data_IF_977751364180
#
_entry.id   IF_977751364180
#
_cell.length_a   1.000
_cell.length_b   1.000
_cell.length_c   1.000
_cell.angle_alpha   90.00
_cell.angle_beta   90.00
_cell.angle_gamma   90.00
#
_symmetry.space_group_name_H-M   'P 1'
#
loop_
_entity.id
_entity.type
_entity.pdbx_description
1 polymer ?
#
# COMPACT_ATOMS: atom_id res chain seq x y z
N UNK A 1 -17.92 -6.04 -9.03
CA UNK A 1 -18.46 -6.89 -8.24
C UNK A 1 -18.22 -5.86 -6.86
N UNK A 2 -19.58 -6.37 -5.88
CA UNK A 2 -19.25 -5.71 -5.13
C UNK A 2 -18.28 -5.73 -3.65
N UNK A 3 -17.67 -4.90 -3.32
CA UNK A 3 -16.24 -5.22 -1.86
C UNK A 3 -17.66 -5.48 -0.94
N UNK A 4 -17.07 -7.01 -0.85
CA UNK A 4 -17.65 -7.69 0.26
C UNK A 4 -16.20 -7.47 1.57
N UNK A 5 -16.41 -6.61 2.66
CA UNK A 5 -16.01 -6.81 4.08
C UNK A 5 -16.00 -8.02 4.40
N UNK A 6 -15.44 -9.02 4.60
CA UNK A 6 -15.27 -10.16 5.80
C UNK A 6 -15.27 -9.69 6.94
N UNK A 7 -16.36 -10.31 8.23
CA UNK A 7 -16.19 -10.44 9.38
C UNK A 7 -14.31 -10.52 9.89
N UNK A 8 -14.04 -10.31 11.19
CA UNK A 8 -12.59 -11.48 11.31
C UNK A 8 -13.18 -12.49 11.59
N UNK A 9 -12.51 -14.06 11.90
CA UNK A 9 -12.81 -14.62 12.14
C UNK A 9 -11.69 -14.76 13.47
N UNK A 10 -10.86 -14.09 13.62
CA UNK A 10 -9.56 -14.02 15.21
C UNK A 10 -10.03 -12.90 15.99
N UNK A 11 -10.60 -13.32 16.40
CA UNK A 11 -11.16 -11.72 17.78
C UNK A 11 -10.57 -11.79 18.75
N UNK A 12 -9.32 -13.11 18.94
CA UNK A 12 -8.21 -12.87 20.10
C UNK A 12 -6.90 -12.33 19.51
N UNK A 13 -6.82 -12.62 18.26
CA UNK A 13 -5.38 -11.77 17.88
C UNK A 13 -5.67 -11.38 16.38
N UNK A 14 -4.62 -11.07 15.61
CA UNK A 14 -4.41 -10.34 14.10
C UNK A 14 -4.58 -9.30 14.25
N UNK A 15 -5.22 -8.48 13.39
CA UNK A 15 -5.33 -6.81 13.27
C UNK A 15 -6.66 -6.76 14.13
N UNK A 16 -7.31 -7.29 14.23
CA UNK A 16 -9.29 -7.35 15.16
C UNK A 16 -8.40 -7.42 16.59
N UNK A 17 -8.21 -8.31 16.88
CA UNK A 17 -7.74 -8.55 18.15
C UNK A 17 -6.63 -7.70 18.88
N UNK A 18 -6.04 -7.25 17.91
CA UNK A 18 -4.50 -6.39 18.63
C UNK A 18 -5.38 -5.09 18.48
N UNK A 19 -6.05 -4.62 17.78
CA UNK A 19 -7.08 -3.30 17.81
C UNK A 19 -7.65 -3.08 18.95
N UNK A 20 -8.26 -4.45 19.31
CA UNK A 20 -9.22 -4.39 20.40
C UNK A 20 -9.01 -4.18 21.62
N UNK A 21 -7.99 -4.48 21.96
CA UNK A 21 -7.14 -3.66 23.47
C UNK A 21 -7.17 -2.79 23.79
N UNK A 22 -7.06 -2.04 22.63
CA UNK A 22 -6.83 -0.31 22.29
C UNK A 22 -7.98 0.85 22.44
N UNK A 23 -8.78 0.17 21.53
CA UNK A 23 -10.30 0.67 20.94
C UNK A 23 -11.36 0.51 21.34
N UNK A 24 -12.86 1.04 21.39
CA UNK A 24 -14.06 0.21 21.58
C UNK A 24 -14.28 -0.37 20.04
N UNK A 25 -15.29 -1.73 20.66
CA UNK A 25 -15.79 -2.26 19.37
C UNK A 25 -16.18 -1.85 17.89
N UNK A 26 -16.83 -0.29 18.33
CA UNK A 26 -17.07 0.68 16.89
C UNK A 26 -16.14 0.69 16.51
N UNK A 27 -14.87 1.39 17.36
CA UNK A 27 -13.44 2.13 16.50
C UNK A 27 -12.85 1.02 15.84
N UNK A 28 -12.76 -0.21 16.31
CA UNK A 28 -11.87 -1.62 16.13
C UNK A 28 -13.08 -1.71 14.56
N UNK A 29 -14.11 -1.84 14.70
CA UNK A 29 -15.03 -2.03 13.56
C UNK A 29 -14.50 -1.44 12.31
N UNK A 30 -14.89 -0.16 12.48
CA UNK A 30 -13.66 1.34 11.41
C UNK A 30 -12.72 0.75 11.00
N UNK A 31 -11.76 1.01 11.96
CA UNK A 31 -10.56 0.46 11.58
C UNK A 31 -10.30 -0.80 10.69
N UNK A 32 -11.07 -1.83 11.16
CA UNK A 32 -11.26 -3.09 9.93
C UNK A 32 -11.95 -2.99 9.04
N UNK A 33 -12.79 -1.91 8.83
CA UNK A 33 -13.30 -1.79 7.74
C UNK A 33 -12.21 -0.95 6.84
N UNK A 34 -11.58 -0.01 7.18
CA UNK A 34 -11.00 0.87 6.71
C UNK A 34 -9.84 -0.13 5.79
N UNK A 35 -9.09 -1.13 7.01
CA UNK A 35 -7.96 -1.50 6.78
C UNK A 35 -8.22 -2.55 5.22
N UNK A 36 -9.79 -3.04 5.97
CA UNK A 36 -9.76 -4.11 4.67
C UNK A 36 -9.99 -3.73 3.14
N UNK A 37 -11.13 -2.83 3.18
CA UNK A 37 -11.23 -1.76 1.87
C UNK A 37 -10.11 -1.28 1.29
N UNK A 38 -9.10 -0.71 1.70
CA UNK A 38 -7.75 -0.53 1.40
C UNK A 38 -7.09 -1.40 0.77
N UNK A 39 -7.16 -2.57 1.25
CA UNK A 39 -6.08 -3.68 0.98
C UNK A 39 -6.81 -4.36 -0.62
N UNK A 40 -7.91 -4.82 -0.34
CA UNK A 40 -8.82 -5.09 -1.27
C UNK A 40 -8.97 -4.37 -2.73
N UNK A 41 -8.52 -2.46 -2.36
CA UNK A 41 -8.69 -1.50 -3.27
C UNK A 41 -7.29 -1.72 -4.20
N UNK A 42 -6.21 -1.97 -3.39
CA UNK A 42 -4.72 -2.00 -3.85
C UNK A 42 -4.24 -3.48 -4.59
N UNK A 43 -5.01 -4.35 -3.92
CA UNK A 43 -4.40 -5.54 -4.16
C UNK A 43 -5.52 -6.06 -5.12
N UNK A 44 -6.67 -5.94 -5.28
CA UNK A 44 -7.79 -7.09 -6.04
C UNK A 44 -7.73 -8.13 -6.02
N UNK A 45 -7.35 -9.24 -4.95
CA UNK A 45 -7.06 -10.20 -4.36
C UNK A 45 -8.86 -10.18 -4.08
N UNK A 46 -9.26 -11.81 -3.44
CA UNK A 46 -10.38 -12.25 -3.06
C UNK A 46 -10.28 -11.89 -1.30
N UNK A 47 -11.72 -11.66 -1.56
CA UNK A 47 -11.88 -10.88 0.12
C UNK A 47 -11.00 -11.37 1.43
N UNK A 48 -11.48 -13.36 0.98
CA UNK A 48 -11.24 -14.65 1.75
C UNK A 48 -9.50 -14.39 2.08
N UNK A 49 -8.83 -13.90 1.14
CA UNK A 49 -7.16 -13.54 1.02
C UNK A 49 -7.01 -12.34 2.22
N UNK A 50 -7.60 -11.22 2.06
CA UNK A 50 -7.21 -10.51 2.99
C UNK A 50 -7.48 -10.28 4.30
N UNK A 51 -8.76 -11.21 4.69
CA UNK A 51 -9.23 -11.83 5.94
C UNK A 51 -8.13 -12.78 6.29
N UNK A 52 -7.78 -13.44 5.91
CA UNK A 52 -6.82 -14.37 6.30
C UNK A 52 -5.04 -13.41 6.45
N UNK A 53 -4.96 -12.56 5.55
CA UNK A 53 -3.74 -11.71 5.97
C UNK A 53 -4.11 -10.97 7.46
N UNK A 54 -4.92 -10.44 7.64
CA UNK A 54 -5.24 -9.66 8.70
C UNK A 54 -5.68 -10.48 10.39
N UNK A 55 -6.53 -11.63 9.82
CA UNK A 55 -6.29 -12.04 11.19
C UNK A 55 -5.25 -12.98 11.84
N UNK A 56 -3.83 -13.48 10.48
CA UNK A 56 -2.97 -13.83 10.89
C UNK A 56 -2.11 -13.14 11.62
N UNK A 57 -0.90 -13.42 11.79
CA UNK A 57 0.06 -12.98 13.12
C UNK A 57 1.10 -11.77 12.34
N UNK A 58 0.91 -11.42 10.77
CA UNK A 58 0.96 -10.90 10.25
C UNK A 58 -0.02 -9.29 10.28
N UNK A 59 -0.91 -9.45 10.41
CA UNK A 59 -1.78 -8.53 10.95
C UNK A 59 -2.06 -8.13 12.43
N UNK A 60 -1.37 -8.60 13.41
CA UNK A 60 -0.52 -7.78 14.49
C UNK A 60 -0.09 -6.73 14.27
N UNK A 61 1.65 -7.73 13.53
CA UNK A 61 2.28 -6.26 13.06
C UNK A 61 1.55 -4.90 12.85
N UNK A 62 0.61 -5.28 11.61
CA UNK A 62 -0.02 -4.42 10.83
C UNK A 62 -0.86 -3.13 12.04
N UNK A 63 -1.48 -4.36 12.93
CA UNK A 63 -2.41 -3.38 13.73
C UNK A 63 -1.78 -2.69 14.82
N UNK A 64 -0.34 -2.49 15.05
CA UNK A 64 0.68 -1.74 15.89
C UNK A 64 1.33 -1.22 15.16
N UNK A 65 1.06 -0.91 13.57
CA UNK A 65 1.65 0.47 13.13
C UNK A 65 0.71 1.41 12.52
N UNK A 66 -0.95 0.66 13.22
CA UNK A 66 -2.07 1.77 13.19
C UNK A 66 -2.56 2.46 14.54
N UNK A 67 -1.58 1.73 15.53
CA UNK A 67 -1.80 2.53 16.92
C UNK A 67 -1.61 3.91 16.99
N UNK A 68 -2.44 4.70 18.12
CA UNK A 68 -2.79 5.83 17.60
C UNK A 68 -2.94 6.36 16.43
N UNK A 69 -3.06 6.17 15.44
CA UNK A 69 -3.07 6.86 14.20
C UNK A 69 -4.90 7.35 13.56
N UNK A 70 -5.02 8.08 12.85
CA UNK A 70 -6.56 8.60 12.95
C UNK A 70 -6.76 8.20 11.40
N UNK A 71 -5.98 8.19 10.46
CA UNK A 71 -6.18 7.39 9.03
C UNK A 71 -6.00 6.14 8.58
N UNK A 72 -6.45 4.78 8.93
CA UNK A 72 -6.08 3.71 9.03
C UNK A 72 -5.69 3.50 7.36
N UNK A 73 -6.52 4.26 6.54
CA UNK A 73 -6.59 3.52 4.93
C UNK A 73 -5.32 4.33 4.52
N UNK A 74 -4.72 5.73 5.15
CA UNK A 74 -3.35 6.09 4.97
C UNK A 74 -1.75 4.72 5.16
N UNK A 75 -2.04 4.74 6.63
CA UNK A 75 -1.53 3.82 7.13
C UNK A 75 -1.01 2.26 6.09
N UNK A 76 -2.62 2.04 5.73
CA UNK A 76 -2.69 0.78 5.08
C UNK A 76 -2.02 0.80 3.95
N UNK A 77 -2.10 1.83 2.74
CA UNK A 77 -1.52 2.17 1.72
C UNK A 77 0.04 1.97 2.04
N UNK A 78 0.45 2.92 3.14
CA UNK A 78 1.88 2.76 3.44
C UNK A 78 2.64 1.30 3.88
N UNK A 79 2.05 0.91 4.45
CA UNK A 79 2.12 -0.94 4.50
C UNK A 79 1.87 -1.76 3.59
N UNK A 80 1.03 -1.36 2.64
CA UNK A 80 0.83 -1.84 1.65
C UNK A 80 2.13 -2.36 0.59
N UNK A 81 2.84 -0.88 0.53
CA UNK A 81 3.98 -0.63 -0.48
C UNK A 81 5.29 -1.06 0.11
N UNK A 82 5.29 -0.75 1.49
CA UNK A 82 6.48 -1.05 2.12
C UNK A 82 6.27 -3.02 2.00
N UNK A 83 5.81 -3.70 2.71
CA UNK A 83 5.36 -4.79 3.12
C UNK A 83 4.55 -5.65 3.02
N UNK A 84 3.28 -5.48 3.03
CA UNK A 84 2.06 -6.21 3.08
C UNK A 84 1.59 -6.63 1.64
N UNK A 85 2.11 -5.64 0.88
CA UNK A 85 2.29 -6.69 -0.54
C UNK A 85 2.44 -7.82 -0.82
N UNK A 86 3.70 -8.14 -0.50
CA UNK A 86 4.96 -8.84 -0.31
C UNK A 86 3.99 -10.04 0.31
N UNK A 87 3.20 -9.99 1.68
CA UNK A 87 2.47 -11.06 2.17
C UNK A 87 1.47 -11.76 1.66
N UNK A 88 0.86 -10.60 0.67
CA UNK A 88 -0.47 -10.80 0.12
C UNK A 88 0.08 -12.06 -1.16
N UNK A 89 1.22 -11.31 -1.88
CA UNK A 89 1.18 -12.21 -2.95
C UNK A 89 3.03 -13.19 -2.92
N UNK A 90 2.93 -13.22 -1.74
CA UNK A 90 4.34 -14.20 -1.61
C UNK A 90 4.11 -15.30 -1.53
N UNK A 91 3.81 -16.02 -2.52
CA UNK A 91 4.39 -17.03 -3.93
C UNK A 91 5.66 -17.62 -3.33
N UNK A 92 5.99 -18.50 -2.30
CA UNK A 92 6.89 -18.91 -1.95
C UNK A 92 7.78 -20.13 -2.93
N UNK A 93 6.66 -20.25 -4.25
CA UNK A 93 7.46 -20.77 -5.33
C UNK A 93 7.57 -19.42 -6.97
N UNK A 94 7.12 -18.40 -6.54
CA UNK A 94 7.25 -17.24 -7.81
C UNK A 94 8.99 -16.85 -8.16
N UNK A 95 9.48 -18.05 -8.41
CA UNK A 95 11.11 -17.51 -8.57
C UNK A 95 11.03 -17.33 -10.28
N UNK A 96 9.86 -16.72 -10.84
CA UNK A 96 9.37 -16.11 -11.95
C UNK A 96 9.94 -14.37 -11.49
N UNK A 97 11.06 -14.07 -12.32
CA UNK A 97 10.94 -12.89 -12.42
C UNK A 97 10.45 -11.98 -12.73
N UNK A 98 9.62 -10.77 -11.62
CA UNK A 98 9.42 -10.14 -11.98
C UNK A 98 10.05 -9.36 -13.82
N UNK A 99 8.42 -9.24 -14.38
CA UNK A 99 8.81 -8.46 -15.98
C UNK A 99 9.58 -7.16 -15.92
N UNK A 100 10.58 -7.08 -15.76
CA UNK A 100 11.07 -5.63 -16.08
C UNK A 100 11.35 -6.00 -17.70
N UNK A 101 10.19 -5.26 -18.41
CA UNK A 101 9.95 -4.60 -19.55
C UNK A 101 11.06 -3.58 -19.23
N UNK A 102 12.44 -3.84 -19.53
CA UNK A 102 13.58 -2.66 -19.60
C UNK A 102 12.94 -1.12 -20.70
N UNK A 103 12.38 -0.67 -19.91
CA UNK A 103 11.36 0.56 -20.86
C UNK A 103 11.69 1.57 -19.88
N UNK A 104 13.71 1.88 -19.27
CA UNK A 104 13.76 2.82 -18.25
C UNK A 104 13.80 4.13 -18.68
N UNK A 105 12.71 4.41 -19.40
CA UNK A 105 12.61 5.82 -20.02
C UNK A 105 12.21 6.90 -18.69
N UNK A 106 11.86 6.33 -17.36
CA UNK A 106 11.71 7.48 -16.19
C UNK A 106 12.75 7.61 -15.57
N UNK A 107 14.04 6.92 -15.58
CA UNK A 107 15.03 6.64 -14.88
C UNK A 107 15.55 7.77 -14.29
N UNK A 108 15.54 8.56 -12.99
CA UNK A 108 15.79 10.35 -12.69
C UNK A 108 14.88 11.26 -12.72
N UNK A 109 13.69 10.62 -13.16
CA UNK A 109 12.62 11.88 -13.48
C UNK A 109 12.14 11.37 -11.68
N UNK A 110 11.79 12.97 -11.39
CA UNK A 110 11.46 13.31 -9.79
C UNK A 110 9.91 13.46 -9.97
N UNK A 111 9.32 12.76 -9.12
CA UNK A 111 8.32 12.43 -9.22
C UNK A 111 7.68 12.73 -8.11
N UNK A 112 6.31 13.55 -7.77
CA UNK A 112 5.22 13.82 -6.87
C UNK A 112 4.56 12.41 -6.49
N UNK A 113 4.86 12.15 -4.75
CA UNK A 113 4.23 10.75 -4.50
C UNK A 113 3.48 11.46 -3.49
N UNK A 114 2.08 10.86 -3.86
CA UNK A 114 0.63 11.06 -3.47
C UNK A 114 0.22 10.56 -2.01
N UNK A 115 1.04 9.36 -1.82
CA UNK A 115 0.95 8.59 -0.59
C UNK A 115 1.84 9.34 0.02
N UNK A 116 2.47 9.90 0.15
CA UNK A 116 3.71 10.36 1.37
C UNK A 116 3.97 11.96 1.30
N UNK A 117 3.14 12.26 0.27
CA UNK A 117 2.86 14.12 0.17
C UNK A 117 4.90 14.39 0.17
N UNK A 118 5.50 13.67 -1.30
CA UNK A 118 7.16 13.97 -0.99
C UNK A 118 7.11 13.66 -2.35
N UNK A 119 8.61 14.76 -2.99
CA UNK A 119 9.21 14.03 -3.61
C UNK A 119 10.03 13.24 -3.67
N UNK A 120 10.14 12.31 -4.81
CA UNK A 120 11.24 10.83 -4.57
C UNK A 120 11.79 10.74 -5.71
N UNK A 121 12.61 9.85 -6.32
CA UNK A 121 13.35 10.19 -7.50
C UNK A 121 13.14 8.56 -8.02
N UNK A 122 12.35 8.34 -9.48
CA UNK A 122 12.03 7.11 -10.24
C UNK A 122 13.81 6.11 -10.16
N UNK A 123 13.83 5.29 -10.10
CA UNK A 123 15.14 4.34 -10.74
C UNK A 123 14.77 3.26 -11.73
N UNK A 124 13.25 3.06 -12.15
CA UNK A 124 13.17 1.93 -12.87
C UNK A 124 11.48 1.85 -12.87
N UNK A 125 10.72 1.72 -14.06
CA UNK A 125 9.91 1.08 -13.75
C UNK A 125 9.39 -0.77 -14.56
N UNK A 126 8.46 -1.47 -13.61
CA UNK A 126 8.18 -2.88 -14.19
C UNK A 126 6.72 -3.39 -14.37
N UNK A 127 6.71 -4.33 -14.93
CA UNK A 127 4.88 -4.85 -14.91
C UNK A 127 4.88 -5.67 -13.93
N UNK A 128 3.82 -5.88 -12.96
CA UNK A 128 3.37 -7.22 -12.03
C UNK A 128 1.94 -7.90 -12.85
N UNK A 129 1.55 -8.60 -13.54
CA UNK A 129 0.55 -9.24 -13.89
C UNK A 129 -0.43 -9.87 -12.69
N UNK A 130 0.36 -10.12 -11.51
CA UNK A 130 -0.38 -10.80 -10.40
C UNK A 130 -1.06 -9.36 -9.39
N UNK A 131 -1.42 -8.37 -9.89
CA UNK A 131 -1.47 -6.65 -8.72
C UNK A 131 -2.54 -6.32 -9.66
N UNK A 132 -3.49 -4.85 -9.15
CA UNK A 132 -4.14 -4.57 -9.75
C UNK A 132 -3.22 -3.54 -10.23
N UNK A 133 -2.54 -2.66 -9.98
CA UNK A 133 -1.48 -2.00 -11.19
C UNK A 133 -0.71 -2.79 -11.84
N UNK A 134 -0.62 -2.14 -13.12
CA UNK A 134 0.57 -3.73 -13.63
C UNK A 134 1.33 -2.89 -13.73
N UNK A 135 1.43 -1.29 -13.78
CA UNK A 135 2.59 -1.03 -14.14
C UNK A 135 3.66 -0.43 -12.73
N UNK A 136 4.58 -0.87 -11.99
CA UNK A 136 5.11 0.05 -11.10
C UNK A 136 6.32 0.64 -11.15
N UNK A 137 6.89 1.74 -10.16
CA UNK A 137 8.11 2.10 -10.20
C UNK A 137 8.75 1.23 -8.91
N UNK A 138 10.03 1.74 -9.37
CA UNK A 138 10.90 1.33 -8.27
C UNK A 138 11.59 3.03 -7.50
N UNK A 139 11.16 3.61 -6.78
CA UNK A 139 11.94 4.72 -5.99
C UNK A 139 12.65 4.86 -5.52
N UNK A 140 13.47 5.85 -5.26
CA UNK A 140 14.45 6.17 -4.07
C UNK A 140 14.34 7.72 -3.20
N UNK A 141 13.97 7.33 -2.13
CA UNK A 141 13.83 8.48 -1.15
C UNK A 141 15.03 9.82 -1.60
N UNK A 142 15.00 10.94 -0.79
CA UNK A 142 16.09 11.49 -0.42
C UNK A 142 17.17 10.89 0.51
N UNK A 143 16.85 10.10 1.95
CA UNK A 143 17.66 9.72 2.33
C UNK A 143 17.72 7.95 1.94
N UNK A 144 18.01 8.11 0.76
CA UNK A 144 18.16 6.55 -0.16
C UNK A 144 17.64 5.44 0.28
N UNK A 145 16.17 5.57 0.77
CA UNK A 145 15.75 4.18 0.56
C UNK A 145 14.75 3.86 -0.24
N UNK A 146 14.84 2.77 -1.01
CA UNK A 146 14.16 2.22 -2.06
C UNK A 146 12.17 1.33 -1.60
N UNK A 147 11.69 2.06 -2.09
CA UNK A 147 10.58 1.29 -2.22
C UNK A 147 9.71 1.32 -3.26
N UNK A 148 8.84 0.70 -3.84
CA UNK A 148 7.99 -0.13 -4.64
C UNK A 148 6.57 1.25 -4.79
N UNK A 149 6.27 1.43 -5.92
CA UNK A 149 4.86 2.11 -5.76
C UNK A 149 4.38 1.87 -6.81
N UNK A 150 2.18 1.91 -7.13
CA UNK A 150 1.81 1.67 -8.56
C UNK A 150 1.97 3.01 -8.99
N UNK A 151 2.21 3.21 -10.67
CA UNK A 151 2.20 4.55 -11.02
C UNK A 151 1.39 5.37 -11.13
N UNK A 152 -0.14 4.72 -10.35
CA UNK A 152 -1.30 5.90 -10.53
C UNK A 152 -1.03 6.57 -9.19
N UNK A 153 0.39 6.28 -8.28
CA UNK A 153 0.15 6.85 -7.28
C UNK A 153 1.20 7.67 -7.39
N UNK A 154 2.00 8.21 -8.40
CA UNK A 154 3.16 9.01 -8.62
C UNK A 154 2.71 9.90 -9.74
N UNK A 155 3.36 11.40 -9.82
CA UNK A 155 2.93 12.15 -11.25
C UNK A 155 4.87 12.59 -11.36
N UNK A 156 4.87 12.53 -12.73
CA UNK A 156 6.25 13.61 -12.78
C UNK A 156 5.99 15.06 -12.71
N UNK A 157 6.33 15.76 -11.89
CA UNK A 157 6.57 16.73 -11.10
C UNK A 157 6.76 18.40 -12.56
N UNK A 158 7.23 17.72 -13.70
CA UNK A 158 7.10 18.26 -14.94
C UNK A 158 5.80 18.04 -15.76
N UNK A 159 4.56 17.38 -15.23
CA UNK A 159 3.38 17.21 -15.83
C UNK A 159 2.03 18.08 -14.58
N UNK A 160 2.53 18.33 -13.75
CA UNK A 160 2.10 19.43 -12.35
C UNK A 160 1.77 20.65 -13.09
N UNK A 161 0.66 20.90 -12.80
CA UNK A 161 0.16 22.30 -13.19
C UNK A 161 0.31 23.20 -12.00
N UNK A 162 0.40 24.26 -11.86
CA UNK A 162 0.68 25.29 -10.80
C UNK A 162 0.03 25.62 -9.85
N UNK A 163 -1.25 24.68 -9.66
CA UNK A 163 -2.10 24.47 -8.55
C UNK A 163 -1.71 23.51 -7.66
N UNK A 164 -1.31 22.21 -9.04
CA UNK A 164 -0.68 21.31 -8.18
C UNK A 164 0.23 21.26 -7.65
N UNK A 165 1.43 21.95 -8.11
CA UNK A 165 2.67 22.12 -7.58
C UNK A 165 2.78 23.31 -5.93
N UNK A 166 1.82 24.21 -6.33
CA UNK A 166 1.24 25.08 -5.16
C UNK A 166 0.98 24.50 -4.00
N UNK A 167 -0.07 23.24 -3.99
CA UNK A 167 -0.49 22.75 -3.03
C UNK A 167 0.22 21.58 -2.49
N UNK A 168 1.36 20.75 -3.15
CA UNK A 168 2.32 20.74 -3.18
C UNK A 168 3.74 21.09 -2.51
N UNK A 169 3.36 22.30 -1.98
CA UNK A 169 4.55 23.31 -1.56
C UNK A 169 6.12 23.40 -2.52
N UNK A 170 5.71 23.20 -3.89
CA UNK A 170 6.84 23.21 -5.15
C UNK A 170 7.04 24.41 -6.08
N UNK A 171 6.38 25.37 -5.73
CA UNK A 171 5.75 26.33 -6.43
C UNK A 171 6.54 27.52 -5.85
#
# INVERSE_FOLDING_TARGET
MAKKILKTQNKEWGFWGTTAQHYTNKETQQRWNDAFETLLELSGTKPEQVRELLDARIGRHFADQCFGEKDVKQITKECYFNWLAKALFDDANSKKPLETEKKSVLFGTNVYNTIYDRVDVVLYTYKNKNRIHEDYAMCITKDLKKYRIGMDYIKPIEDMDEEELCRAGLA
#
